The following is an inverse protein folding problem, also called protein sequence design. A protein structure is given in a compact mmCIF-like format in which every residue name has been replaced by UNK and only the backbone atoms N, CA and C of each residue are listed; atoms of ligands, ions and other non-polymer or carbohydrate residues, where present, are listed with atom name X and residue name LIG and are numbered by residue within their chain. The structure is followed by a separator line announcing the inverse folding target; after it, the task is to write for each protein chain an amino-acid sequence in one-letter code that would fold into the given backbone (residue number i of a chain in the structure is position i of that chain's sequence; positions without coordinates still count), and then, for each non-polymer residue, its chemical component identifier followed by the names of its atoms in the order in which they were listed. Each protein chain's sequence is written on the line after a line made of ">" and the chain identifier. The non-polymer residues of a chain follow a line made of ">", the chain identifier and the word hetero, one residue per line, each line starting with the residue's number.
data_IF_681867677341
#
_entry.id   IF_681867677341
#
_cell.length_a   1.000
_cell.length_b   1.000
_cell.length_c   1.000
_cell.angle_alpha   90.00
_cell.angle_beta   90.00
_cell.angle_gamma   90.00
#
_symmetry.space_group_name_H-M   'P 1'
#
loop_
_entity.id
_entity.type
_entity.pdbx_description
1 polymer ?
#
# COMPACT_ATOMS: atom_id res chain seq x y z
N UNK A 1 45.80 -0.41 -21.81
CA UNK A 1 44.89 -1.14 -21.67
C UNK A 1 43.47 -0.53 -21.06
N UNK A 2 42.60 -0.42 -21.88
CA UNK A 2 41.39 0.22 -21.26
C UNK A 2 40.36 -1.11 -20.58
N UNK A 3 40.36 -0.75 -19.17
CA UNK A 3 39.60 -1.55 -18.38
C UNK A 3 37.76 -1.35 -18.84
N UNK A 4 37.10 -2.64 -18.90
CA UNK A 4 35.80 -2.56 -19.65
C UNK A 4 34.99 -2.40 -18.22
N UNK A 5 34.76 -1.22 -17.75
CA UNK A 5 33.60 -1.05 -16.51
C UNK A 5 32.27 -1.65 -16.91
N UNK A 6 32.13 -2.94 -16.37
CA UNK A 6 31.07 -3.64 -16.64
C UNK A 6 29.99 -3.14 -15.61
N UNK A 7 29.12 -2.82 -16.47
CA UNK A 7 27.23 -1.98 -15.92
C UNK A 7 26.64 -3.04 -15.06
N UNK A 8 27.19 -2.84 -13.87
CA UNK A 8 26.24 -3.48 -12.72
C UNK A 8 24.78 -3.61 -13.12
N UNK A 9 23.92 -4.68 -12.81
CA UNK A 9 22.82 -5.16 -13.22
C UNK A 9 21.95 -3.84 -12.34
N UNK A 10 21.30 -3.13 -13.32
CA UNK A 10 20.35 -1.82 -12.51
C UNK A 10 19.39 -2.88 -11.88
N UNK A 11 19.08 -2.48 -10.82
CA UNK A 11 18.15 -2.69 -9.64
C UNK A 11 17.06 -2.59 -10.46
N UNK A 12 16.35 -4.53 -10.93
CA UNK A 12 15.12 -4.27 -11.73
C UNK A 12 14.29 -3.47 -10.15
N UNK A 13 13.15 -2.62 -10.85
CA UNK A 13 12.24 -1.59 -10.26
C UNK A 13 11.24 -2.78 -10.46
N UNK A 14 11.01 -3.85 -9.34
CA UNK A 14 10.09 -4.99 -8.88
C UNK A 14 9.10 -4.02 -9.11
N UNK A 15 7.38 -4.49 -9.56
CA UNK A 15 6.44 -3.78 -9.39
C UNK A 15 5.90 -3.73 -7.79
N UNK A 16 5.79 -1.89 -7.30
CA UNK A 16 5.51 -2.01 -5.88
C UNK A 16 4.32 -2.49 -5.36
N UNK A 17 4.16 -2.98 -4.15
CA UNK A 17 2.99 -4.04 -3.55
C UNK A 17 2.73 -2.96 -2.38
N UNK A 18 1.19 -2.84 -2.72
CA UNK A 18 0.53 -1.90 -1.92
C UNK A 18 -0.83 -2.55 -1.48
N UNK A 19 -0.72 -2.42 0.06
CA UNK A 19 -1.98 -2.60 0.94
C UNK A 19 -2.89 -1.32 0.59
N UNK A 20 -3.89 -1.48 -0.14
CA UNK A 20 -4.82 -0.37 -0.10
C UNK A 20 -5.98 -1.31 0.82
N UNK A 21 -6.33 0.06 1.88
CA UNK A 21 -7.49 -0.24 3.05
C UNK A 21 -8.86 1.04 2.67
N UNK A 22 -9.68 0.37 2.09
CA UNK A 22 -10.79 0.93 1.57
C UNK A 22 -12.23 -0.03 1.52
N UNK A 23 -12.90 0.30 2.40
CA UNK A 23 -14.58 -0.04 2.99
C UNK A 23 -15.92 -0.30 1.72
N UNK A 24 -15.61 1.20 1.10
CA UNK A 24 -16.22 1.77 0.10
C UNK A 24 -16.28 0.67 -1.29
N UNK A 25 -16.52 -0.35 -1.75
CA UNK A 25 -16.26 -1.22 -2.92
C UNK A 25 -16.16 -0.16 -4.16
N UNK A 26 -17.48 0.88 -4.92
CA UNK A 26 -17.13 1.69 -5.43
C UNK A 26 -15.31 2.34 -5.34
N UNK A 27 -15.12 2.83 -4.34
CA UNK A 27 -14.05 3.65 -4.08
C UNK A 27 -13.36 2.38 -4.41
N UNK A 28 -13.29 1.80 -3.90
CA UNK A 28 -12.24 0.62 -4.09
C UNK A 28 -12.03 -0.11 -5.61
N UNK A 29 -12.51 -0.08 -6.25
CA UNK A 29 -12.53 -0.27 -7.49
C UNK A 29 -11.55 0.92 -8.74
N UNK A 30 -12.19 2.05 -7.96
CA UNK A 30 -11.65 2.96 -9.16
C UNK A 30 -9.83 3.00 -8.02
N UNK A 31 -9.68 3.32 -7.20
CA UNK A 31 -8.60 3.62 -6.84
C UNK A 31 -7.50 1.85 -7.24
N UNK A 32 -8.28 0.96 -7.12
CA UNK A 32 -7.57 -0.57 -7.61
C UNK A 32 -6.86 -0.57 -8.71
N UNK A 33 -8.01 0.30 -10.02
CA UNK A 33 -7.59 0.66 -11.71
C UNK A 33 -6.93 1.31 -11.36
N UNK A 34 -6.82 2.55 -10.86
CA UNK A 34 -5.43 3.54 -11.20
C UNK A 34 -4.48 2.84 -10.31
N UNK A 35 -4.06 2.45 -9.59
CA UNK A 35 -2.85 1.59 -9.08
C UNK A 35 -2.56 0.39 -10.10
N UNK A 36 -3.13 0.24 -10.68
CA UNK A 36 -3.04 -0.67 -11.55
C UNK A 36 -2.13 -0.71 -13.13
N UNK A 37 -3.08 0.50 -13.33
CA UNK A 37 -2.88 1.74 -14.36
C UNK A 37 -0.49 1.90 -14.05
N UNK A 38 -1.20 2.09 -12.84
CA UNK A 38 0.53 2.35 -12.39
C UNK A 38 1.46 1.27 -11.80
N UNK A 39 1.24 0.02 -12.75
CA UNK A 39 1.42 -1.39 -12.48
C UNK A 39 2.30 -1.40 -10.72
N UNK A 40 1.16 -1.35 -9.84
CA UNK A 40 1.27 -2.05 -8.98
C UNK A 40 0.75 -3.25 -8.60
N UNK A 41 1.08 -3.91 -7.64
CA UNK A 41 0.61 -5.09 -7.36
C UNK A 41 -0.31 -4.66 -6.20
N UNK A 42 -2.01 -5.20 -6.36
CA UNK A 42 -2.46 -4.57 -5.12
C UNK A 42 -3.22 -5.67 -4.45
N UNK A 43 -2.86 -5.56 -2.68
CA UNK A 43 -3.75 -6.33 -2.15
C UNK A 43 -4.74 -5.06 -1.36
N UNK A 44 -6.32 -5.90 -0.79
CA UNK A 44 -7.71 -5.06 -0.77
C UNK A 44 -7.42 -5.88 0.77
N UNK A 45 -7.35 -4.71 1.74
CA UNK A 45 -8.65 -5.35 2.92
C UNK A 45 -9.86 -4.37 2.75
N UNK A 46 -11.31 -4.46 2.64
CA UNK A 46 -11.94 -4.26 3.12
C UNK A 46 -12.77 -3.51 4.74
N UNK A 47 -12.08 -3.80 5.34
CA UNK A 47 -11.94 -3.89 7.25
C UNK A 47 -10.58 -3.62 7.61
N UNK A 48 -10.74 -2.53 8.91
CA UNK A 48 -9.36 -2.75 9.33
C UNK A 48 -8.75 -4.08 9.99
N UNK A 49 -9.73 -5.00 10.55
CA UNK A 49 -9.27 -6.00 11.07
C UNK A 49 -8.19 -6.97 9.61
N UNK A 50 -9.09 -7.52 8.93
CA UNK A 50 -8.48 -7.33 7.68
C UNK A 50 -6.86 -6.56 7.24
N UNK A 51 -7.45 -5.78 7.26
CA UNK A 51 -6.02 -4.28 7.21
C UNK A 51 -4.60 -4.85 8.43
N UNK A 52 -5.19 -5.21 9.10
CA UNK A 52 -4.16 -5.54 10.70
C UNK A 52 -3.72 -6.92 10.25
N UNK A 53 -4.87 -8.19 9.33
CA UNK A 53 -4.35 -9.25 9.11
C UNK A 53 -3.07 -9.56 8.13
N UNK A 54 -3.75 -8.68 6.90
CA UNK A 54 -2.82 -8.62 5.93
C UNK A 54 -1.39 -8.18 5.85
N UNK A 55 -1.33 -7.46 7.13
CA UNK A 55 -0.04 -6.38 7.01
C UNK A 55 1.16 -7.32 7.76
N UNK A 56 2.03 -7.27 6.99
CA UNK A 56 3.18 -7.48 7.61
C UNK A 56 4.50 -6.97 7.21
N UNK A 57 5.88 -6.58 7.87
CA UNK A 57 7.07 -5.68 7.99
C UNK A 57 7.13 -6.85 6.82
N UNK A 58 7.40 -5.19 5.94
CA UNK A 58 8.39 -5.51 4.34
C UNK A 58 7.88 -6.56 3.54
N UNK A 59 6.17 -6.24 3.45
CA UNK A 59 5.31 -7.21 2.56
C UNK A 59 5.31 -6.16 1.64
N UNK A 60 4.90 -4.78 1.89
CA UNK A 60 4.59 -3.63 1.36
C UNK A 60 5.46 -2.79 1.83
N UNK A 61 5.54 -2.03 0.08
CA UNK A 61 5.91 -0.89 -0.43
C UNK A 61 5.49 0.58 0.33
N UNK A 62 4.29 0.57 0.40
CA UNK A 62 3.23 1.53 0.73
C UNK A 62 2.06 1.27 1.16
N UNK A 63 1.33 1.41 2.13
CA UNK A 63 -0.33 1.48 2.60
C UNK A 63 -1.00 2.70 1.69
N UNK A 64 -2.00 2.66 1.35
CA UNK A 64 -3.14 3.54 0.88
C UNK A 64 -4.46 3.13 1.93
N UNK A 65 -4.63 4.27 3.19
CA UNK A 65 -5.24 3.78 4.20
C UNK A 65 -6.81 4.94 4.06
N UNK A 66 -7.90 4.59 3.40
CA UNK A 66 -8.99 5.54 3.89
C UNK A 66 -8.98 5.82 5.43
N UNK A 67 -9.32 6.73 6.03
CA UNK A 67 -9.84 7.39 7.45
C UNK A 67 -10.66 7.08 7.93
N UNK A 68 -12.13 6.86 7.11
CA UNK A 68 -13.17 6.89 7.55
C UNK A 68 -14.17 5.38 7.35
N UNK A 69 -13.50 4.17 7.80
CA UNK A 69 -13.42 3.00 7.38
C UNK A 69 -14.91 2.51 8.54
N UNK A 70 -16.01 1.85 7.96
CA UNK A 70 -17.25 1.52 8.96
C UNK A 70 -16.44 0.97 10.08
N UNK A 71 -15.81 0.34 10.51
CA UNK A 71 -15.41 -0.47 11.68
C UNK A 71 -14.29 -0.27 12.25
N UNK A 72 -13.42 1.09 12.45
CA UNK A 72 -12.91 1.28 12.86
C UNK A 72 -12.31 2.76 12.34
N UNK A 73 -11.37 3.72 13.18
CA UNK A 73 -10.81 4.44 12.59
C UNK A 73 -9.19 3.86 11.89
N UNK A 74 -9.26 4.31 10.21
CA UNK A 74 -7.97 4.10 9.83
C UNK A 74 -6.59 4.26 10.17
N UNK A 75 -6.65 5.97 10.77
CA UNK A 75 -5.90 6.59 12.25
C UNK A 75 -4.88 5.26 12.86
N UNK A 76 -6.36 4.65 13.41
CA UNK A 76 -5.30 3.46 14.48
C UNK A 76 -5.37 2.64 14.17
N UNK A 77 -5.88 2.16 12.73
CA UNK A 77 -5.04 0.95 12.11
C UNK A 77 -3.46 1.43 11.66
N UNK A 78 -3.89 2.86 10.91
CA UNK A 78 -2.05 3.24 10.83
C UNK A 78 -1.38 3.45 11.82
N UNK A 79 -1.84 3.81 13.34
CA UNK A 79 -0.59 3.80 14.44
C UNK A 79 -0.57 2.23 14.66
N UNK A 80 -1.38 1.42 14.68
CA UNK A 80 -0.65 -0.05 14.71
C UNK A 80 0.28 -0.54 13.55
N UNK A 81 0.16 -0.34 12.20
CA UNK A 81 1.11 -0.54 11.34
C UNK A 81 2.63 0.39 11.86
N UNK A 82 2.14 1.61 12.29
CA UNK A 82 4.13 2.38 12.49
C UNK A 82 4.85 2.23 13.68
N UNK A 83 4.01 0.83 14.26
CA UNK A 83 4.07 0.59 15.76
C UNK A 83 5.20 -0.86 15.53
N UNK A 84 4.89 -0.98 14.25
CA UNK A 84 5.93 -2.70 13.78
C UNK A 84 6.49 -2.12 12.71
N UNK A 85 6.34 -1.28 12.03
CA UNK A 85 7.56 -0.63 11.03
C UNK A 85 7.30 0.71 10.68
N UNK A 86 7.80 0.89 9.24
CA UNK A 86 8.14 2.38 8.61
C UNK A 86 7.70 2.00 7.59
N UNK A 87 6.64 1.27 7.31
CA UNK A 87 5.97 1.12 5.85
C UNK A 87 5.19 2.53 5.30
N UNK A 88 5.43 3.15 4.45
CA UNK A 88 4.83 4.54 4.24
C UNK A 88 2.97 4.40 4.19
N UNK A 89 2.36 5.40 5.05
CA UNK A 89 1.11 5.17 4.68
C UNK A 89 0.59 6.63 4.46
N UNK A 90 -0.21 6.78 3.05
CA UNK A 90 -0.92 7.87 2.69
C UNK A 90 -2.30 7.56 3.23
N UNK A 91 -2.91 8.26 4.20
CA UNK A 91 -4.10 8.55 4.46
C UNK A 91 -5.11 9.61 3.70
N UNK A 92 -6.04 9.26 3.12
CA UNK A 92 -7.12 9.95 2.41
C UNK A 92 -8.77 9.89 3.10
N UNK A 93 -9.49 10.83 2.49
CA UNK A 93 -11.14 10.25 3.04
C UNK A 93 -11.19 11.19 1.81
N UNK A 94 -12.13 10.09 1.10
CA UNK A 94 -13.66 11.03 0.28
C UNK A 94 -14.22 11.41 0.52
N UNK A 95 -14.35 13.19 0.12
CA UNK A 95 -15.41 14.06 0.48
C UNK A 95 -16.38 12.86 0.19
N UNK A 96 -17.57 13.27 1.12
CA UNK A 96 -19.26 12.72 0.93
C UNK A 96 -19.44 13.31 -0.73
#
# INVERSE_FOLDING_TARGET
>A
TKEKIKPSPAKRIEEPKILMVEDNFVAQKVEEALLKELQCQVDIADTGDKALNLFDPGKYDMVFMDIGLEDTSGYLVAKKFAKRNKTPIIMYQLLP
#
